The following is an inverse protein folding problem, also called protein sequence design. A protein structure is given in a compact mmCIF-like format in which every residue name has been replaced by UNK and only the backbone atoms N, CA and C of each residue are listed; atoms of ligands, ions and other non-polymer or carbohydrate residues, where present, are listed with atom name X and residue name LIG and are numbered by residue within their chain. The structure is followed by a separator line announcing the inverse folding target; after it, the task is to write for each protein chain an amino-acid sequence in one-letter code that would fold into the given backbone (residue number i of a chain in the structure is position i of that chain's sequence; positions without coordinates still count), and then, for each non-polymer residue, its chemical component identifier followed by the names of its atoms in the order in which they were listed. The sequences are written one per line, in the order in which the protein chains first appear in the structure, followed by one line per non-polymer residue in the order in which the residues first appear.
data_IF_720683174159
#
_entry.id   IF_720683174159
#
_cell.length_a   1.000
_cell.length_b   1.000
_cell.length_c   1.000
_cell.angle_alpha   90.00
_cell.angle_beta   90.00
_cell.angle_gamma   90.00
#
_symmetry.space_group_name_H-M   'P 1'
#
loop_
_entity.id
_entity.type
_entity.pdbx_description
1 polymer ?
#
# COMPACT_ATOMS: atom_id res chain seq x y z
N UNK A 1 36.03 -25.81 25.08
CA UNK A 1 35.43 -27.00 25.74
C UNK A 1 33.59 -26.58 25.96
N UNK A 2 33.20 -25.95 25.08
CA UNK A 2 31.97 -25.35 24.94
C UNK A 2 31.15 -25.97 23.72
N UNK A 3 31.78 -27.10 22.79
CA UNK A 3 31.10 -27.12 21.86
C UNK A 3 30.68 -29.05 21.49
N UNK A 4 30.58 -29.71 22.85
CA UNK A 4 30.65 -31.01 22.82
C UNK A 4 29.39 -31.40 24.11
N UNK A 5 28.72 -30.00 24.47
CA UNK A 5 27.28 -30.08 25.01
C UNK A 5 26.31 -30.05 24.28
N UNK A 6 26.22 -29.45 23.31
CA UNK A 6 25.35 -29.27 22.39
C UNK A 6 25.05 -30.76 21.63
N UNK A 7 25.41 -31.44 21.38
CA UNK A 7 25.37 -32.51 20.28
C UNK A 7 24.84 -33.69 20.96
N UNK A 8 24.95 -33.44 22.38
CA UNK A 8 24.13 -34.45 23.49
C UNK A 8 22.88 -34.53 23.38
N UNK A 9 22.39 -33.22 23.66
CA UNK A 9 21.01 -32.98 24.22
C UNK A 9 20.13 -33.15 22.84
N UNK A 10 19.95 -32.99 21.41
CA UNK A 10 19.44 -33.30 20.08
C UNK A 10 19.56 -34.69 20.16
N UNK A 11 20.88 -35.85 20.32
CA UNK A 11 20.53 -36.87 20.45
C UNK A 11 19.36 -37.17 21.18
N UNK A 12 19.49 -36.73 22.67
CA UNK A 12 18.20 -37.68 23.61
C UNK A 12 16.48 -37.00 23.32
N UNK A 13 16.20 -35.35 22.31
CA UNK A 13 15.20 -35.23 21.93
C UNK A 13 14.60 -35.97 20.78
N UNK A 14 15.33 -36.77 19.89
CA UNK A 14 14.93 -37.87 18.86
C UNK A 14 15.12 -39.41 19.15
N UNK A 15 15.47 -39.22 20.33
CA UNK A 15 15.32 -40.98 20.73
C UNK A 15 14.11 -41.09 21.68
N UNK A 16 13.66 -39.89 22.37
CA UNK A 16 12.28 -39.74 23.06
C UNK A 16 10.92 -39.99 21.82
N UNK A 17 11.31 -39.22 20.90
CA UNK A 17 10.19 -39.41 20.03
C UNK A 17 10.08 -40.71 19.22
N UNK A 18 11.03 -41.40 18.86
CA UNK A 18 11.31 -43.38 19.01
C UNK A 18 10.29 -43.90 20.03
N UNK A 19 10.63 -43.61 21.05
CA UNK A 19 10.24 -44.64 21.84
C UNK A 19 8.54 -44.38 22.40
N UNK A 20 7.88 -43.07 21.75
CA UNK A 20 6.73 -43.02 21.81
C UNK A 20 5.41 -43.73 20.60
N UNK A 21 6.57 -43.79 20.10
CA UNK A 21 5.75 -44.70 18.49
C UNK A 21 5.51 -46.08 18.74
N UNK A 22 6.29 -46.80 19.74
CA UNK A 22 6.00 -48.08 19.55
C UNK A 22 5.51 -48.63 20.66
N UNK A 23 4.35 -48.46 21.38
CA UNK A 23 3.20 -49.57 22.43
C UNK A 23 2.10 -48.48 22.71
N UNK A 24 1.53 -48.97 21.64
CA UNK A 24 -0.39 -49.34 22.39
C UNK A 24 -0.98 -49.40 21.03
N UNK A 25 -1.66 -51.42 21.01
CA UNK A 25 -2.10 -51.61 20.34
C UNK A 25 -3.40 -52.40 22.23
N UNK A 26 -4.02 -51.65 22.04
CA UNK A 26 -5.45 -51.98 21.88
C UNK A 26 -6.97 -51.52 21.63
N UNK A 27 -7.91 -51.71 21.39
CA UNK A 27 -8.93 -51.34 20.69
C UNK A 27 -9.66 -50.54 22.02
N UNK A 28 -9.42 -48.73 21.82
CA UNK A 28 -10.93 -47.94 21.87
C UNK A 28 -10.93 -47.01 21.13
N UNK A 29 -11.71 -46.57 20.49
CA UNK A 29 -11.77 -45.10 20.01
C UNK A 29 -10.65 -44.43 18.44
N UNK A 30 -11.82 -44.76 17.77
CA UNK A 30 -11.80 -43.92 16.30
C UNK A 30 -11.86 -42.52 16.61
N UNK A 31 -12.70 -42.00 17.67
CA UNK A 31 -12.24 -40.55 17.69
C UNK A 31 -11.73 -39.81 18.37
N UNK A 32 -10.94 -40.52 19.34
CA UNK A 32 -10.29 -40.47 20.03
C UNK A 32 -9.19 -40.18 19.70
N UNK A 33 -8.07 -41.37 18.44
CA UNK A 33 -7.46 -41.63 17.69
C UNK A 33 -6.81 -40.54 17.12
N UNK A 34 -8.06 -40.40 16.11
CA UNK A 34 -8.13 -39.11 15.60
C UNK A 34 -8.04 -37.60 15.86
N UNK A 35 -8.18 -37.57 16.94
CA UNK A 35 -8.13 -36.22 17.63
C UNK A 35 -7.13 -35.95 18.14
N UNK A 36 -6.75 -37.15 18.84
CA UNK A 36 -4.83 -36.98 19.38
C UNK A 36 -3.78 -36.86 18.07
N UNK A 37 -4.27 -37.43 16.82
CA UNK A 37 -3.35 -37.25 15.89
C UNK A 37 -3.54 -35.46 15.04
N UNK A 38 -4.96 -34.97 15.26
CA UNK A 38 -5.09 -34.12 14.64
C UNK A 38 -4.77 -32.41 15.61
N UNK A 39 -4.70 -33.28 17.05
CA UNK A 39 -3.99 -32.19 17.77
C UNK A 39 -2.66 -32.22 17.94
N UNK A 40 -1.63 -33.75 17.73
CA UNK A 40 -0.55 -33.65 17.15
C UNK A 40 -0.29 -32.84 15.86
N UNK A 41 -0.49 -32.88 14.85
CA UNK A 41 -0.87 -31.72 13.87
C UNK A 41 -0.85 -30.42 13.70
N UNK A 42 -1.68 -30.40 14.60
CA UNK A 42 -1.66 -28.90 14.97
C UNK A 42 -1.20 -28.20 15.61
N UNK A 43 -0.29 -28.71 17.00
CA UNK A 43 1.00 -28.50 17.65
C UNK A 43 2.42 -28.25 16.68
N UNK A 44 2.06 -29.38 15.76
CA UNK A 44 3.56 -29.64 14.56
C UNK A 44 3.43 -28.09 13.69
N UNK A 45 1.85 -27.54 13.02
CA UNK A 45 1.86 -26.30 12.52
C UNK A 45 2.24 -25.43 13.14
N UNK A 46 1.93 -25.44 14.75
CA UNK A 46 2.24 -23.98 15.26
C UNK A 46 3.52 -24.31 15.50
N UNK A 47 4.07 -24.91 15.78
CA UNK A 47 6.15 -25.14 16.00
C UNK A 47 6.36 -24.45 14.85
N UNK A 48 5.94 -25.22 13.18
CA UNK A 48 6.68 -24.60 11.99
C UNK A 48 6.39 -23.73 11.50
N UNK A 49 5.39 -22.61 11.66
CA UNK A 49 5.32 -21.42 11.99
C UNK A 49 5.88 -20.63 12.68
N UNK A 50 5.98 -20.89 13.83
CA UNK A 50 6.96 -20.18 15.10
C UNK A 50 8.40 -20.05 14.19
N UNK A 51 8.73 -21.48 14.16
CA UNK A 51 10.30 -21.40 13.62
C UNK A 51 10.58 -20.85 12.15
N UNK A 52 9.75 -20.75 11.15
CA UNK A 52 9.50 -20.17 9.97
C UNK A 52 9.65 -18.25 10.20
N UNK A 53 8.65 -18.14 11.30
CA UNK A 53 8.36 -16.54 11.63
C UNK A 53 9.83 -16.01 11.85
N UNK A 54 11.16 -17.04 13.31
CA UNK A 54 11.69 -16.55 13.70
C UNK A 54 13.22 -16.41 12.48
N UNK A 55 12.98 -17.53 11.55
CA UNK A 55 14.05 -17.41 10.78
C UNK A 55 13.80 -16.26 9.60
N UNK A 56 12.51 -15.39 9.41
CA UNK A 56 12.40 -14.78 8.22
C UNK A 56 12.49 -13.49 8.91
N UNK A 57 12.26 -13.45 10.17
CA UNK A 57 12.94 -12.29 10.92
C UNK A 57 14.46 -11.86 11.00
N UNK A 58 14.93 -13.32 11.22
CA UNK A 58 17.02 -12.80 10.93
C UNK A 58 17.24 -12.82 9.79
N UNK A 59 16.01 -13.31 8.43
CA UNK A 59 16.96 -12.84 7.40
C UNK A 59 16.39 -11.43 7.15
N UNK A 60 15.70 -10.78 7.54
CA UNK A 60 14.85 -9.44 7.53
C UNK A 60 15.85 -8.20 8.42
N UNK A 61 15.77 -9.05 8.95
CA UNK A 61 17.31 -7.87 9.74
C UNK A 61 18.38 -7.68 9.44
N UNK A 62 18.99 -9.33 8.83
CA UNK A 62 20.18 -9.02 8.48
C UNK A 62 20.85 -8.57 6.88
N UNK A 63 19.62 -8.62 6.24
CA UNK A 63 19.28 -8.17 4.71
C UNK A 63 19.44 -6.61 4.78
N UNK A 64 18.64 -6.25 5.65
CA UNK A 64 19.00 -4.55 5.97
C UNK A 64 19.70 -4.20 6.78
N UNK A 65 21.32 -4.77 6.88
CA UNK A 65 22.04 -4.40 7.94
C UNK A 65 23.42 -4.77 6.75
N UNK A 66 23.35 -4.89 5.61
CA UNK A 66 24.53 -5.24 5.06
C UNK A 66 24.02 -4.93 3.42
N UNK A 67 25.25 -4.56 2.87
CA UNK A 67 25.06 -4.25 1.29
C UNK A 67 24.92 -5.45 0.15
N UNK A 68 25.45 -6.74 0.88
CA UNK A 68 25.44 -8.21 0.26
C UNK A 68 24.16 -8.88 0.30
N UNK A 69 22.68 -8.09 -0.02
CA UNK A 69 21.77 -8.55 -0.08
C UNK A 69 21.79 -10.16 -0.76
N UNK A 70 21.96 -9.96 -1.86
CA UNK A 70 21.62 -11.81 -3.11
C UNK A 70 22.51 -12.71 -2.01
N UNK A 71 23.85 -12.80 -1.31
CA UNK A 71 23.94 -13.89 -0.88
C UNK A 71 23.60 -13.93 0.37
N UNK A 72 23.21 -13.27 1.22
CA UNK A 72 22.70 -13.39 2.48
C UNK A 72 20.93 -14.08 2.32
N UNK A 73 20.34 -13.51 1.42
CA UNK A 73 18.92 -13.99 0.91
C UNK A 73 19.64 -15.59 0.20
N UNK A 74 20.21 -15.88 -0.32
CA UNK A 74 20.71 -17.11 -0.65
C UNK A 74 20.48 -18.19 0.34
N UNK A 75 21.57 -17.97 1.34
CA UNK A 75 21.78 -18.45 2.15
C UNK A 75 20.75 -18.57 3.46
N UNK A 76 19.67 -17.72 3.40
CA UNK A 76 18.37 -17.45 4.86
C UNK A 76 17.49 -18.40 3.59
N UNK A 77 17.26 -18.40 2.64
CA UNK A 77 16.36 -18.98 2.14
C UNK A 77 16.65 -20.92 1.84
N UNK A 78 18.00 -21.09 1.90
CA UNK A 78 18.71 -22.43 2.08
C UNK A 78 18.13 -23.14 3.71
N UNK A 79 18.47 -22.14 4.41
CA UNK A 79 18.70 -22.14 5.93
C UNK A 79 16.82 -22.59 5.82
N UNK A 80 15.59 -22.08 5.32
CA UNK A 80 14.69 -22.00 5.76
C UNK A 80 13.85 -23.51 4.96
N UNK A 81 14.51 -23.38 3.56
CA UNK A 81 13.41 -24.77 2.75
C UNK A 81 14.46 -25.42 3.10
N UNK A 82 15.37 -25.80 4.36
CA UNK A 82 15.62 -27.71 4.82
C UNK A 82 15.07 -27.38 6.21
N UNK A 83 14.51 -26.37 6.56
CA UNK A 83 13.72 -26.03 8.29
C UNK A 83 12.72 -26.25 8.41
N UNK A 84 12.16 -26.14 7.33
CA UNK A 84 10.48 -26.09 7.21
C UNK A 84 9.20 -26.88 6.40
N UNK A 85 8.96 -27.48 6.80
CA UNK A 85 7.93 -28.02 6.01
C UNK A 85 7.06 -27.10 5.40
N UNK A 86 6.99 -26.93 4.04
CA UNK A 86 5.50 -25.79 3.26
C UNK A 86 4.54 -26.05 3.50
N UNK A 87 3.67 -27.25 3.90
CA UNK A 87 2.52 -27.90 3.97
C UNK A 87 2.11 -27.53 5.36
N UNK A 88 2.90 -26.97 6.52
CA UNK A 88 2.90 -26.70 7.82
C UNK A 88 2.66 -25.45 8.34
N UNK A 89 3.12 -24.40 7.16
CA UNK A 89 2.93 -23.02 7.18
C UNK A 89 1.88 -22.51 6.90
N UNK A 90 1.83 -21.55 7.25
CA UNK A 90 0.34 -20.31 6.91
C UNK A 90 0.16 -19.57 5.28
N UNK A 91 -0.61 -19.40 4.49
CA UNK A 91 -0.76 -19.29 3.60
C UNK A 91 -0.46 -17.77 3.49
N UNK A 92 -0.19 -16.96 4.51
CA UNK A 92 0.66 -15.96 4.85
C UNK A 92 2.45 -15.98 4.82
N UNK A 93 2.55 -17.06 5.27
CA UNK A 93 3.79 -17.21 5.21
C UNK A 93 3.93 -17.91 4.26
N UNK A 94 3.65 -18.35 3.01
CA UNK A 94 3.92 -19.29 1.95
C UNK A 94 4.03 -17.86 0.66
N UNK A 95 3.38 -16.56 1.45
CA UNK A 95 3.41 -15.32 0.67
C UNK A 95 4.75 -14.78 0.78
N UNK A 96 5.26 -14.96 1.91
CA UNK A 96 6.82 -14.31 2.38
C UNK A 96 7.85 -14.73 2.24
N UNK A 97 7.52 -16.51 2.13
CA UNK A 97 8.47 -17.22 1.51
C UNK A 97 8.91 -16.91 -0.09
N UNK A 98 7.58 -17.01 -0.88
CA UNK A 98 6.91 -17.11 -2.40
C UNK A 98 8.34 -15.11 -2.38
N UNK A 99 7.99 -14.17 -1.46
CA UNK A 99 8.41 -12.89 -1.79
C UNK A 99 9.81 -12.96 -2.00
N UNK A 100 10.31 -13.89 -0.27
CA UNK A 100 11.90 -13.92 -0.51
C UNK A 100 12.88 -14.71 -1.92
N UNK A 101 12.20 -15.45 -2.51
CA UNK A 101 12.01 -16.60 -3.81
C UNK A 101 12.44 -15.54 -4.73
N UNK A 102 11.04 -14.45 -4.60
CA UNK A 102 11.13 -13.70 -5.89
C UNK A 102 12.29 -12.13 -5.78
N UNK A 103 12.71 -11.78 -4.43
CA UNK A 103 13.72 -11.49 -4.54
C UNK A 103 15.07 -11.65 -4.72
N UNK A 104 15.01 -12.77 -4.27
CA UNK A 104 16.46 -13.89 -4.42
C UNK A 104 16.72 -13.18 -6.21
N UNK A 105 15.73 -13.18 -7.12
CA UNK A 105 15.84 -13.62 -8.46
C UNK A 105 16.22 -12.31 -9.05
N UNK A 106 16.22 -10.69 -8.26
CA UNK A 106 16.45 -9.68 -8.93
C UNK A 106 17.78 -9.59 -8.96
N UNK A 107 18.05 -8.71 -9.95
CA UNK A 107 19.40 -7.59 -10.17
C UNK A 107 19.69 -7.03 -8.93
N UNK A 108 21.05 -6.80 -7.91
CA UNK A 108 20.92 -5.65 -7.15
C UNK A 108 20.95 -4.43 -7.26
N UNK A 109 20.82 -4.01 -8.68
CA UNK A 109 20.95 -2.53 -9.01
C UNK A 109 20.03 -2.78 -10.09
N UNK A 110 19.00 -1.71 -10.94
CA UNK A 110 18.64 -1.16 -11.99
C UNK A 110 19.59 -0.64 -12.31
N UNK A 111 20.48 -0.72 -13.13
CA UNK A 111 21.47 0.31 -14.58
C UNK A 111 20.00 0.99 -14.62
N UNK A 112 20.31 2.38 -14.70
CA UNK A 112 19.52 3.71 -15.82
C UNK A 112 19.00 4.40 -14.92
N UNK A 113 18.27 5.37 -15.56
CA UNK A 113 17.72 6.39 -14.72
C UNK A 113 16.94 6.33 -13.23
N UNK A 114 16.32 7.66 -12.64
CA UNK A 114 15.76 7.18 -11.31
C UNK A 114 14.65 7.35 -11.89
N UNK A 115 14.22 7.54 -12.77
CA UNK A 115 12.79 6.44 -13.09
C UNK A 115 12.96 4.79 -13.46
N UNK A 116 14.13 4.77 -14.22
CA UNK A 116 14.36 3.02 -14.08
C UNK A 116 14.23 1.73 -12.47
N UNK A 117 14.77 2.89 -11.89
CA UNK A 117 14.86 2.81 -10.35
C UNK A 117 13.71 2.56 -9.77
N UNK A 118 12.72 3.57 -10.39
CA UNK A 118 11.72 3.73 -9.17
C UNK A 118 10.59 2.49 -9.87
N UNK A 119 10.89 2.35 -11.23
CA UNK A 119 9.66 1.24 -12.14
C UNK A 119 10.27 -0.23 -11.64
N UNK A 120 11.85 -0.31 -11.46
CA UNK A 120 12.09 -1.59 -10.90
C UNK A 120 11.52 -1.91 -9.40
N UNK A 121 12.36 -0.96 -8.78
CA UNK A 121 11.62 -1.11 -7.48
C UNK A 121 10.28 -1.72 -6.86
N UNK A 122 9.31 -1.09 -7.79
CA UNK A 122 7.97 -1.11 -7.84
C UNK A 122 7.05 -2.59 -8.43
N UNK A 123 8.09 -3.22 -9.08
CA UNK A 123 7.65 -4.32 -9.84
C UNK A 123 6.92 -4.24 -11.16
N UNK A 124 7.25 -2.97 -11.64
CA UNK A 124 6.16 -2.61 -12.32
C UNK A 124 7.00 -3.35 -14.35
N UNK A 125 5.99 -3.68 -14.97
CA UNK A 125 6.59 -3.75 -16.18
C UNK A 125 6.96 -2.71 -17.22
N UNK A 126 8.12 -2.67 -18.01
CA UNK A 126 8.35 -1.66 -18.75
C UNK A 126 7.66 -0.38 -18.78
N UNK A 127 7.57 0.55 -18.58
CA UNK A 127 6.18 1.33 -19.35
C UNK A 127 5.99 1.97 -20.58
N UNK A 128 5.20 1.52 -21.57
CA UNK A 128 4.91 2.22 -22.20
C UNK A 128 5.07 3.33 -22.33
N UNK A 129 5.90 5.11 -22.65
CA UNK A 129 5.28 6.05 -22.43
C UNK A 129 4.01 6.62 -22.67
N UNK A 130 3.79 6.48 -24.25
CA UNK A 130 2.70 7.26 -25.02
C UNK A 130 1.46 6.36 -24.54
N UNK A 131 1.72 4.79 -24.21
CA UNK A 131 0.58 4.72 -23.92
C UNK A 131 -0.25 4.92 -22.51
N UNK A 132 1.01 5.33 -21.53
CA UNK A 132 0.71 5.93 -20.17
C UNK A 132 0.24 7.19 -20.20
N UNK A 133 0.93 7.91 -21.18
CA UNK A 133 0.45 9.21 -21.31
C UNK A 133 -1.21 9.32 -21.83
N UNK A 134 -1.50 8.70 -22.87
CA UNK A 134 -2.73 8.49 -23.54
C UNK A 134 -3.97 7.89 -22.47
N UNK A 135 -3.42 7.16 -21.15
CA UNK A 135 -4.38 6.34 -20.42
C UNK A 135 -4.82 7.61 -19.44
N UNK A 136 -3.49 8.37 -18.96
CA UNK A 136 -3.15 9.83 -17.97
C UNK A 136 -4.21 10.63 -18.27
N UNK A 137 -4.10 11.38 -19.64
CA UNK A 137 -5.26 11.94 -20.16
C UNK A 137 -6.66 11.74 -20.42
N UNK A 138 -6.98 10.42 -20.65
CA UNK A 138 -8.36 10.12 -20.22
C UNK A 138 -8.88 9.95 -19.13
N UNK A 139 -8.03 9.37 -17.89
CA UNK A 139 -8.78 9.16 -16.55
C UNK A 139 -8.79 11.26 -16.36
N UNK A 140 -7.93 11.85 -16.76
CA UNK A 140 -7.66 13.26 -16.57
C UNK A 140 -9.09 13.68 -17.47
N UNK A 141 -9.37 13.07 -18.05
CA UNK A 141 -10.69 13.99 -18.89
C UNK A 141 -12.42 13.72 -18.32
N UNK A 142 -11.91 12.08 -17.51
CA UNK A 142 -13.25 11.55 -16.89
C UNK A 142 -13.53 12.35 -15.55
N UNK A 143 -12.35 12.47 -14.75
CA UNK A 143 -12.47 13.20 -13.71
C UNK A 143 -12.94 14.74 -13.76
N UNK A 144 -12.56 15.52 -14.64
CA UNK A 144 -12.84 16.83 -15.00
C UNK A 144 -14.50 16.57 -15.68
N UNK A 145 -15.31 15.30 -16.14
CA UNK A 145 -16.45 15.35 -16.67
C UNK A 145 -17.36 15.40 -15.32
N UNK A 146 -16.91 14.70 -14.98
CA UNK A 146 -17.41 14.28 -13.18
C UNK A 146 -17.34 15.56 -12.14
N UNK A 147 -16.22 16.12 -12.59
CA UNK A 147 -16.08 17.62 -12.24
C UNK A 147 -17.34 19.15 -12.30
N UNK A 148 -17.33 18.70 -13.77
CA UNK A 148 -18.00 19.70 -14.10
C UNK A 148 -19.27 19.13 -14.28
N UNK A 149 -19.77 17.94 -13.84
CA UNK A 149 -21.68 17.76 -13.85
C UNK A 149 -21.70 18.64 -12.61
N UNK A 150 -21.18 19.07 -11.53
CA UNK A 150 -21.45 19.72 -10.83
C UNK A 150 -22.45 21.51 -10.59
N UNK A 151 -23.11 22.07 -9.83
CA UNK A 151 -23.46 23.00 -10.05
C UNK A 151 -22.25 24.16 -10.23
N UNK A 152 -22.66 25.29 -10.86
CA UNK A 152 -21.70 26.75 -11.03
C UNK A 152 -21.27 27.09 -9.74
N UNK A 153 -22.12 27.21 -8.96
CA UNK A 153 -22.40 27.94 -7.26
C UNK A 153 -21.39 26.74 -6.74
N UNK A 154 -21.38 25.70 -6.62
CA UNK A 154 -20.91 24.74 -6.01
C UNK A 154 -19.05 24.50 -6.33
N UNK A 155 -18.41 24.56 -7.68
CA UNK A 155 -17.59 25.15 -8.52
C UNK A 155 -16.95 26.26 -7.98
N UNK A 156 -16.82 27.50 -8.37
CA UNK A 156 -16.96 28.41 -7.76
C UNK A 156 -16.58 28.83 -6.26
N UNK A 157 -17.35 28.45 -5.57
CA UNK A 157 -16.96 27.95 -3.82
C UNK A 157 -15.72 26.98 -3.88
N UNK A 158 -15.54 26.42 -4.38
CA UNK A 158 -14.61 25.47 -4.33
C UNK A 158 -13.28 25.90 -4.48
N UNK A 159 -13.83 27.09 -6.20
CA UNK A 159 -12.56 27.07 -6.87
C UNK A 159 -12.09 28.44 -5.61
N UNK A 160 -12.60 29.32 -5.25
CA UNK A 160 -12.53 30.41 -4.07
C UNK A 160 -11.70 29.64 -2.78
N UNK A 161 -12.19 28.74 -2.29
CA UNK A 161 -11.99 28.11 -1.03
C UNK A 161 -10.18 27.47 -1.36
N UNK A 162 -10.25 26.95 -2.55
CA UNK A 162 -8.61 26.38 -3.47
C UNK A 162 -7.83 27.38 -3.54
N UNK A 163 -8.49 28.74 -4.14
CA UNK A 163 -7.08 29.30 -4.48
C UNK A 163 -7.06 30.36 -2.73
N UNK A 164 -7.59 30.67 -1.88
CA UNK A 164 -7.55 30.86 -0.78
C UNK A 164 -6.94 30.49 0.37
N UNK A 165 -6.99 29.02 0.27
CA UNK A 165 -6.00 28.29 1.25
C UNK A 165 -6.61 28.81 2.93
N UNK A 166 -5.61 28.11 3.79
CA UNK A 166 -6.01 27.94 4.94
C UNK A 166 -5.28 28.86 5.35
N UNK A 167 -5.60 30.22 6.43
CA UNK A 167 -5.24 31.34 6.90
C UNK A 167 -4.13 30.75 7.63
N UNK A 168 -3.16 31.77 7.99
CA UNK A 168 -1.84 31.19 8.93
C UNK A 168 -2.07 31.39 10.90
N UNK A 169 -3.71 31.87 10.87
CA UNK A 169 -3.81 32.00 12.38
C UNK A 169 -4.27 31.04 12.96
N UNK A 170 -4.44 30.92 14.35
CA UNK A 170 -4.32 29.64 15.25
C UNK A 170 -5.41 29.26 15.37
N UNK A 171 -6.96 29.93 14.73
CA UNK A 171 -8.05 29.29 15.05
C UNK A 171 -8.65 28.50 13.50
N UNK A 172 -8.01 29.13 12.45
CA UNK A 172 -7.60 28.45 11.04
C UNK A 172 -7.53 27.35 11.42
N UNK A 173 -6.13 26.98 11.95
CA UNK A 173 -5.11 26.08 11.80
C UNK A 173 -6.21 24.89 12.89
N UNK A 174 -6.95 25.33 13.49
CA UNK A 174 -7.42 24.49 14.67
C UNK A 174 -8.60 23.81 13.73
N UNK A 175 -9.54 25.12 13.04
CA UNK A 175 -10.26 24.30 12.68
C UNK A 175 -10.19 23.33 11.02
N UNK A 176 -8.69 23.28 10.46
CA UNK A 176 -8.63 22.59 9.49
C UNK A 176 -8.33 21.00 10.42
N UNK A 177 -7.70 21.16 11.49
CA UNK A 177 -7.55 19.50 12.32
C UNK A 177 -9.31 18.88 12.49
N UNK A 178 -10.25 19.81 13.01
CA UNK A 178 -11.01 19.64 13.32
C UNK A 178 -11.43 18.46 11.93
N UNK A 179 -11.75 19.18 11.00
CA UNK A 179 -12.03 18.49 9.55
C UNK A 179 -11.19 17.02 9.23
N UNK A 180 -9.54 17.19 9.20
CA UNK A 180 -9.37 16.35 9.35
C UNK A 180 -9.80 15.04 10.09
N UNK A 181 -9.74 15.29 11.53
CA UNK A 181 -10.33 14.33 12.33
C UNK A 181 -11.35 13.82 12.24
N UNK A 182 -12.67 14.71 12.27
CA UNK A 182 -14.25 14.23 11.70
C UNK A 182 -14.48 13.56 10.50
N UNK A 183 -13.68 13.97 9.32
CA UNK A 183 -13.44 12.94 8.06
C UNK A 183 -13.16 11.83 7.92
N UNK A 184 -11.64 11.55 9.46
CA UNK A 184 -11.40 10.01 9.51
C UNK A 184 -12.15 9.65 10.00
N UNK A 185 -12.82 10.04 11.52
CA UNK A 185 -13.97 9.52 12.10
C UNK A 185 -15.24 8.87 11.36
N UNK A 186 -15.66 9.87 10.84
CA UNK A 186 -16.71 9.52 9.62
C UNK A 186 -16.61 8.68 8.75
N UNK A 187 -15.48 8.35 8.25
CA UNK A 187 -15.42 7.26 7.16
C UNK A 187 -14.94 5.99 7.85
N UNK A 188 -14.52 6.36 9.35
CA UNK A 188 -14.49 4.80 10.00
C UNK A 188 -15.93 4.28 10.27
N UNK A 189 -16.81 5.11 10.97
CA UNK A 189 -18.26 4.67 10.85
C UNK A 189 -18.83 4.06 9.70
N UNK A 190 -18.56 4.82 8.68
CA UNK A 190 -19.49 4.44 7.57
C UNK A 190 -18.39 3.14 7.06
N UNK A 191 -17.58 3.30 7.00
CA UNK A 191 -16.50 2.39 6.13
C UNK A 191 -17.02 2.00 4.58
N UNK A 192 -17.42 2.70 3.77
CA UNK A 192 -18.50 2.61 2.49
C UNK A 192 -17.55 1.34 1.95
N UNK A 193 -16.55 1.16 1.62
CA UNK A 193 -15.22 0.09 1.15
C UNK A 193 -15.25 -1.38 1.66
N UNK A 194 -16.23 -1.43 2.77
CA UNK A 194 -15.91 -2.17 3.89
C UNK A 194 -14.69 -3.24 4.45
N UNK A 195 -13.52 -2.44 4.75
CA UNK A 195 -12.10 -2.25 4.74
C UNK A 195 -12.08 -3.03 6.03
N UNK A 196 -11.18 -3.67 6.55
CA UNK A 196 -10.52 -4.44 7.38
C UNK A 196 -9.79 -2.98 8.68
N UNK A 197 -10.65 -1.94 9.35
CA UNK A 197 -10.67 -1.14 9.88
C UNK A 197 -9.75 -1.30 11.19
N UNK A 198 -11.18 -2.57 11.89
CA UNK A 198 -10.24 -3.25 13.12
C UNK A 198 -8.50 -3.36 12.99
N UNK A 199 -8.50 -2.43 14.35
CA UNK A 199 -7.17 -3.64 15.08
C UNK A 199 -5.85 -2.57 14.70
N UNK A 200 -6.54 -1.46 13.34
CA UNK A 200 -5.92 -0.27 13.29
C UNK A 200 -5.26 0.44 14.78
N UNK A 201 -3.75 0.71 14.86
CA UNK A 201 -3.06 1.28 16.12
C UNK A 201 -4.30 2.87 15.94
N UNK A 202 -4.23 3.19 17.47
CA UNK A 202 -5.18 4.35 17.62
C UNK A 202 -4.18 5.47 16.79
N UNK A 203 -5.13 6.23 15.79
CA UNK A 203 -4.61 7.41 14.94
C UNK A 203 -4.60 8.25 15.71
N UNK A 204 -3.04 8.82 16.78
CA UNK A 204 -3.39 10.13 17.18
C UNK A 204 -2.82 10.80 16.32
N UNK A 205 -3.40 12.26 16.15
CA UNK A 205 -3.23 13.54 15.45
C UNK A 205 -2.16 14.21 16.79
N UNK A 206 -1.09 14.13 16.38
CA UNK A 206 0.28 15.27 17.30
C UNK A 206 0.24 16.47 15.94
N UNK A 207 0.28 17.35 16.65
CA UNK A 207 0.83 18.58 15.97
C UNK A 207 1.71 18.94 16.50
N UNK A 208 2.68 18.80 15.33
CA UNK A 208 4.38 19.07 15.67
C UNK A 208 4.72 20.76 15.93
N UNK A 209 5.23 21.04 16.49
CA UNK A 209 5.68 22.39 16.89
C UNK A 209 6.87 22.39 16.26
N UNK A 210 6.81 23.88 14.98
CA UNK A 210 7.66 23.79 14.24
C UNK A 210 7.10 25.37 13.47
N UNK A 211 8.10 26.30 14.09
CA UNK A 211 8.36 27.73 13.31
C UNK A 211 8.83 27.79 11.97
N UNK A 212 9.10 26.80 11.85
CA UNK A 212 10.02 26.32 10.18
C UNK A 212 8.80 26.21 9.34
N UNK A 213 8.78 26.84 8.01
CA UNK A 213 7.63 26.83 6.77
C UNK A 213 7.64 25.52 6.13
N UNK A 214 8.37 24.39 6.74
CA UNK A 214 8.42 23.39 5.77
C UNK A 214 8.32 21.69 6.45
N UNK A 215 8.10 22.31 7.91
CA UNK A 215 8.26 21.37 8.81
C UNK A 215 6.34 21.03 8.42
N UNK A 216 6.55 19.25 8.58
CA UNK A 216 4.94 18.87 8.72
C UNK A 216 3.85 18.96 10.13
N UNK A 217 2.98 20.17 9.69
CA UNK A 217 1.73 20.35 11.13
C UNK A 217 1.57 19.26 11.78
N UNK A 218 1.45 18.08 11.11
CA UNK A 218 0.47 17.10 11.62
C UNK A 218 1.37 15.97 11.54
N UNK A 219 0.86 14.89 12.25
CA UNK A 219 1.58 13.25 12.48
C UNK A 219 0.39 12.68 12.80
N UNK A 220 -0.12 11.46 11.98
CA UNK A 220 -0.71 10.29 12.11
C UNK A 220 0.13 9.23 12.66
N UNK A 221 0.08 9.27 14.25
CA UNK A 221 1.04 8.19 14.74
C UNK A 221 -0.04 6.99 14.81
N UNK A 222 0.74 6.07 14.21
CA UNK A 222 0.12 4.68 14.53
C UNK A 222 2.06 3.44 15.07
N UNK A 223 1.80 2.80 16.26
CA UNK A 223 2.99 2.25 16.70
C UNK A 223 4.52 2.08 16.17
N UNK A 224 4.77 3.35 16.32
CA UNK A 224 5.86 4.31 15.63
C UNK A 224 6.14 4.64 14.26
N UNK A 225 5.00 4.52 13.29
CA UNK A 225 4.91 4.97 12.17
C UNK A 225 4.02 6.28 11.89
N UNK A 226 4.83 7.27 11.23
CA UNK A 226 3.94 8.62 11.71
C UNK A 226 3.88 9.49 10.30
N UNK A 227 2.84 9.18 9.82
CA UNK A 227 2.52 10.01 8.56
C UNK A 227 2.11 11.22 8.65
N UNK A 228 3.17 12.20 8.34
CA UNK A 228 3.23 13.70 8.61
C UNK A 228 3.23 14.93 7.28
N UNK A 229 1.66 15.41 7.73
CA UNK A 229 1.10 16.46 6.39
C UNK A 229 1.52 17.95 7.16
N UNK A 230 2.06 18.45 5.99
CA UNK A 230 2.75 19.63 5.83
C UNK A 230 1.09 21.09 6.26
N UNK A 231 0.47 21.75 6.89
CA UNK A 231 -0.14 22.72 6.97
C UNK A 231 0.61 24.44 7.39
N UNK A 232 1.91 24.06 7.32
CA UNK A 232 2.22 25.31 7.33
C UNK A 232 2.52 26.30 6.12
N UNK A 233 1.77 27.30 6.43
CA UNK A 233 1.47 28.33 4.55
C UNK A 233 1.56 28.19 3.41
N UNK A 234 0.57 28.65 2.96
CA UNK A 234 0.40 29.00 1.58
C UNK A 234 1.70 28.44 0.49
N UNK A 235 1.27 27.75 -0.40
CA UNK A 235 -0.10 27.17 -1.00
C UNK A 235 0.13 25.42 -0.98
N UNK A 236 0.34 24.85 -0.04
CA UNK A 236 1.32 23.25 -0.11
C UNK A 236 -0.12 22.21 0.19
N UNK A 237 -1.29 23.13 0.73
CA UNK A 237 -3.29 21.91 1.00
C UNK A 237 -3.98 23.22 1.37
N UNK A 238 -4.87 23.47 0.67
CA UNK A 238 -5.99 24.22 0.61
C UNK A 238 -7.12 23.65 1.10
N UNK A 239 -8.13 24.13 2.43
CA UNK A 239 -9.10 23.52 3.11
C UNK A 239 -9.73 22.58 2.29
N UNK A 240 -10.54 22.99 1.04
CA UNK A 240 -11.27 22.18 0.16
C UNK A 240 -10.29 20.63 0.46
N UNK A 241 -9.31 20.39 -0.11
CA UNK A 241 -8.54 18.96 0.41
C UNK A 241 -8.25 18.55 1.24
N UNK A 242 -8.92 18.52 1.92
CA UNK A 242 -8.78 18.29 3.57
C UNK A 242 -8.93 16.93 3.96
N UNK A 243 -10.57 16.87 3.09
CA UNK A 243 -11.24 15.41 4.01
C UNK A 243 -10.73 14.66 3.14
N UNK A 244 -10.10 14.84 1.54
CA UNK A 244 -9.67 13.85 0.19
C UNK A 244 -8.61 13.50 0.89
N UNK A 245 -7.58 14.36 1.52
CA UNK A 245 -5.97 14.48 2.05
C UNK A 245 -6.41 13.62 3.35
N UNK A 246 -7.11 13.50 4.06
CA UNK A 246 -7.59 12.75 5.13
C UNK A 246 -7.76 11.22 4.99
N UNK A 247 -8.47 11.46 3.54
CA UNK A 247 -8.58 9.64 3.57
C UNK A 247 -7.53 9.44 2.86
N UNK A 248 -6.50 9.91 2.45
CA UNK A 248 -5.79 9.46 1.35
C UNK A 248 -4.86 8.76 2.11
N UNK A 249 -4.32 10.48 2.83
CA UNK A 249 -2.93 10.20 3.99
C UNK A 249 -3.22 8.90 4.92
N UNK A 250 -4.47 9.42 5.65
CA UNK A 250 -4.70 8.40 7.03
C UNK A 250 -5.91 7.08 5.64
N UNK A 251 -7.11 7.02 6.77
CA UNK A 251 -7.75 5.82 6.32
C UNK A 251 -9.05 6.08 5.25
N UNK A 252 -9.27 5.25 4.20
CA UNK A 252 -8.67 4.10 4.14
C UNK A 252 -7.03 4.03 3.41
N UNK A 253 -6.42 5.02 3.10
CA UNK A 253 -5.28 5.44 1.96
C UNK A 253 -4.21 5.06 2.69
N UNK A 254 -2.78 5.84 3.01
CA UNK A 254 -1.72 4.83 3.36
C UNK A 254 -1.64 4.54 4.64
N UNK A 255 -2.39 5.03 5.33
CA UNK A 255 -2.27 4.21 6.94
C UNK A 255 -2.55 2.91 7.05
N UNK A 256 -3.51 2.97 6.15
CA UNK A 256 -4.22 1.48 6.15
C UNK A 256 -3.03 0.21 5.35
N UNK A 257 -2.81 0.91 4.31
CA UNK A 257 -1.78 0.45 3.45
C UNK A 257 -0.35 -0.12 4.30
N UNK A 258 0.16 1.07 5.04
CA UNK A 258 1.06 0.87 6.12
C UNK A 258 0.95 -0.58 7.48
N UNK A 259 -0.48 -0.43 7.83
CA UNK A 259 -1.01 -1.62 8.69
C UNK A 259 -1.07 -2.83 8.02
N UNK A 260 -2.06 -3.30 6.82
CA UNK A 260 -1.97 -4.35 5.98
C UNK A 260 -0.17 -4.51 5.97
N UNK A 261 0.32 -4.33 5.39
CA UNK A 261 1.75 -4.41 5.16
C UNK A 261 2.57 -4.93 6.31
N UNK A 262 2.25 -4.34 7.25
CA UNK A 262 3.64 -4.34 8.50
C UNK A 262 3.16 -6.17 8.78
N UNK A 263 2.25 -6.91 8.54
CA UNK A 263 2.25 -8.39 8.58
C UNK A 263 2.89 -9.08 7.99
N UNK A 264 3.54 -8.53 7.19
CA UNK A 264 4.51 -8.96 6.23
C UNK A 264 6.02 -8.37 6.42
N UNK A 265 6.79 -8.87 6.91
CA UNK A 265 8.19 -8.38 7.65
C UNK A 265 8.94 -7.83 6.21
N UNK A 266 8.82 -8.70 5.61
CA UNK A 266 9.51 -9.43 3.81
C UNK A 266 9.52 -8.10 2.90
N UNK A 267 8.11 -7.38 3.11
CA UNK A 267 7.33 -6.31 2.57
C UNK A 267 8.59 -5.34 2.24
N UNK A 268 9.11 -4.73 3.23
CA UNK A 268 10.10 -3.89 3.62
C UNK A 268 11.35 -3.87 2.82
N UNK A 269 11.85 -5.22 2.38
CA UNK A 269 12.76 -5.73 1.37
C UNK A 269 12.24 -4.54 -0.18
N UNK A 270 11.26 -4.34 -0.26
CA UNK A 270 10.94 -4.51 -1.79
C UNK A 270 11.10 -2.99 -2.08
N UNK A 271 11.55 -1.86 -1.15
CA UNK A 271 11.69 -0.44 -1.53
C UNK A 271 11.04 0.19 -2.15
N UNK A 272 9.84 -0.26 -2.51
CA UNK A 272 8.44 0.54 -3.63
C UNK A 272 8.17 1.75 -2.61
N UNK A 273 8.42 2.60 -2.81
CA UNK A 273 7.73 3.91 -1.89
C UNK A 273 6.73 4.12 -2.42
N UNK A 274 6.35 4.18 -3.89
CA UNK A 274 4.92 5.03 -4.61
C UNK A 274 3.75 4.19 -4.34
N UNK A 275 3.96 2.70 -3.64
CA UNK A 275 3.02 1.45 -3.74
C UNK A 275 1.41 2.16 -2.58
N UNK A 276 2.51 2.61 -1.53
CA UNK A 276 1.17 3.32 -0.47
C UNK A 276 0.31 4.94 -0.60
N UNK A 277 0.95 5.19 -2.23
CA UNK A 277 0.35 6.49 -2.62
C UNK A 277 -0.61 6.00 -3.55
N UNK A 278 -0.17 5.41 -4.48
CA UNK A 278 -1.15 4.40 -5.41
C UNK A 278 -2.29 3.61 -4.56
N UNK A 279 -1.61 3.22 -4.10
CA UNK A 279 -2.88 2.08 -2.92
C UNK A 279 -4.14 3.05 -2.78
N UNK A 280 -3.83 4.31 -1.73
CA UNK A 280 -4.17 5.28 -1.32
C UNK A 280 -5.03 6.28 -2.48
N UNK A 281 -4.64 6.34 -3.92
CA UNK A 281 -5.03 7.08 -4.84
C UNK A 281 -6.43 5.82 -5.50
N UNK A 282 -6.13 4.40 -5.45
CA UNK A 282 -6.99 3.65 -5.94
C UNK A 282 -7.79 3.21 -5.36
N UNK A 283 -7.99 3.60 -3.72
CA UNK A 283 -9.32 3.44 -2.92
C UNK A 283 -9.56 4.98 -3.04
N UNK A 284 -9.34 5.82 -2.78
CA UNK A 284 -10.05 7.26 -3.04
C UNK A 284 -10.94 7.36 -4.37
N UNK A 285 -10.36 6.83 -5.31
CA UNK A 285 -10.82 6.67 -6.93
C UNK A 285 -12.32 5.76 -6.53
N UNK A 286 -12.24 4.65 -6.06
CA UNK A 286 -13.38 3.48 -5.33
C UNK A 286 -14.38 4.49 -4.47
N UNK A 287 -14.11 5.55 -3.44
CA UNK A 287 -14.58 6.03 -2.44
C UNK A 287 -16.02 6.51 -3.03
N UNK A 288 -15.90 7.61 -4.32
CA UNK A 288 -16.99 8.30 -4.31
C UNK A 288 -17.55 9.60 -3.68
N UNK A 289 -18.44 10.17 -3.91
CA UNK A 289 -18.44 11.30 -3.61
C UNK A 289 -19.61 11.86 -2.60
N UNK A 290 -19.95 11.08 -2.05
CA UNK A 290 -21.24 10.76 -1.14
C UNK A 290 -21.42 9.01 -0.46
N UNK A 291 -21.51 9.18 0.89
CA UNK A 291 -21.78 10.20 2.21
C UNK A 291 -20.44 10.34 2.67
N UNK A 292 -19.28 10.30 2.21
CA UNK A 292 -18.50 10.26 2.85
C UNK A 292 -17.53 11.78 3.25
N UNK A 293 -18.34 12.91 2.49
CA UNK A 293 -17.50 13.96 2.48
C UNK A 293 -18.85 14.44 3.24
N UNK A 294 -18.51 15.36 4.22
CA UNK A 294 -19.18 16.16 5.23
C UNK A 294 -19.19 17.24 4.22
N UNK A 295 -18.21 18.35 4.15
CA UNK A 295 -18.61 20.22 3.48
C UNK A 295 -18.84 20.21 2.08
N UNK A 296 -20.03 20.80 2.20
CA UNK A 296 -20.36 21.21 0.69
C UNK A 296 -19.97 21.36 -0.38
N UNK A 297 -18.51 21.38 -0.19
CA UNK A 297 -17.79 21.43 -1.59
C UNK A 297 -17.03 20.21 -1.88
N UNK A 298 -16.95 19.38 -0.71
CA UNK A 298 -15.91 18.40 -0.48
C UNK A 298 -16.01 17.18 -1.29
N UNK A 299 -17.16 16.77 -2.08
CA UNK A 299 -17.15 15.91 -3.64
C UNK A 299 -16.62 16.77 -4.35
N UNK A 300 -16.48 18.05 -4.70
CA UNK A 300 -15.51 18.61 -5.80
C UNK A 300 -14.28 18.53 -5.28
N UNK A 301 -14.10 19.16 -3.78
CA UNK A 301 -12.27 18.79 -3.76
C UNK A 301 -11.90 17.80 -3.90
N UNK A 302 -12.53 16.53 -3.84
CA UNK A 302 -11.88 14.65 -4.12
C UNK A 302 -11.84 14.72 -5.37
N UNK A 303 -11.99 15.03 -6.43
CA UNK A 303 -12.07 15.55 -7.93
C UNK A 303 -11.31 16.19 -7.96
N UNK A 304 -10.83 17.21 -7.85
CA UNK A 304 -9.68 18.19 -7.95
C UNK A 304 -8.47 17.36 -7.28
N UNK A 305 -8.47 17.15 -5.97
CA UNK A 305 -7.75 16.08 -5.59
C UNK A 305 -6.86 15.27 -6.17
N UNK A 306 -7.60 14.40 -7.10
CA UNK A 306 -7.41 12.99 -7.87
C UNK A 306 -6.92 13.83 -9.62
N UNK A 307 -7.40 14.60 -9.72
CA UNK A 307 -7.02 15.62 -10.47
C UNK A 307 -5.68 15.84 -10.59
N UNK A 308 -5.23 16.66 -9.60
CA UNK A 308 -3.91 17.21 -9.12
C UNK A 308 -2.50 15.78 -9.23
N UNK A 309 -3.09 14.71 -8.67
CA UNK A 309 -2.34 13.51 -9.18
C UNK A 309 -2.25 12.61 -9.90
N UNK A 310 -3.27 13.04 -11.01
CA UNK A 310 -3.20 12.79 -12.87
C UNK A 310 -2.36 13.40 -13.19
N UNK A 311 -2.28 15.08 -13.09
CA UNK A 311 -1.59 15.87 -13.41
C UNK A 311 0.00 16.29 -12.99
N UNK A 312 -0.04 15.66 -11.97
CA UNK A 312 1.56 15.37 -11.41
C UNK A 312 2.05 14.15 -12.01
N UNK A 313 1.53 13.65 -12.29
CA UNK A 313 1.96 12.14 -13.06
C UNK A 313 2.00 12.41 -14.05
N UNK A 314 1.16 13.13 -15.44
CA UNK A 314 1.80 13.86 -16.20
C UNK A 314 2.61 14.50 -16.64
N UNK A 315 3.11 15.27 -15.54
CA UNK A 315 4.09 16.26 -15.16
C UNK A 315 5.72 15.92 -15.31
N UNK A 316 5.52 14.96 -14.29
CA UNK A 316 6.48 13.74 -14.16
C UNK A 316 7.21 13.20 -15.48
N UNK A 317 5.96 12.59 -16.31
CA UNK A 317 6.37 11.89 -17.48
C UNK A 317 6.71 12.95 -18.49
N UNK A 318 6.53 14.01 -18.42
CA UNK A 318 6.57 15.10 -19.41
C UNK A 318 8.35 15.49 -19.24
N UNK A 319 8.26 15.84 -18.00
CA UNK A 319 10.00 16.27 -17.36
C UNK A 319 10.84 15.17 -17.62
N UNK A 320 10.80 13.81 -17.27
CA UNK A 320 11.46 12.75 -17.08
C UNK A 320 11.81 11.84 -18.40
N UNK A 321 10.32 11.89 -19.31
CA UNK A 321 10.88 10.98 -20.10
C UNK A 321 10.56 11.67 -20.92
N UNK A 322 9.56 12.75 -21.56
CA UNK A 322 10.21 13.72 -22.65
C UNK A 322 10.79 14.57 -22.83
N UNK A 323 11.45 14.64 -21.84
CA UNK A 323 12.68 15.95 -21.42
C UNK A 323 11.95 17.32 -21.63
N UNK A 324 10.64 17.48 -21.36
CA UNK A 324 10.28 19.07 -21.51
C UNK A 324 10.90 19.63 -20.56
N UNK A 325 11.12 20.92 -20.80
CA UNK A 325 11.79 21.79 -19.73
C UNK A 325 10.87 22.35 -19.16
N UNK A 326 11.52 22.52 -17.65
CA UNK A 326 10.78 23.08 -16.35
C UNK A 326 9.84 24.49 -16.43
N UNK A 327 10.25 25.04 -17.20
CA UNK A 327 9.26 26.05 -17.59
C UNK A 327 7.91 25.85 -18.24
N UNK A 328 7.81 24.65 -19.21
CA UNK A 328 7.13 24.87 -20.06
C UNK A 328 6.07 23.74 -19.23
N UNK A 329 6.50 22.51 -18.32
CA UNK A 329 6.19 21.86 -17.19
C UNK A 329 5.12 22.77 -16.34
N UNK A 330 5.48 24.01 -15.97
CA UNK A 330 5.16 24.80 -14.86
C UNK A 330 3.73 25.32 -15.48
N UNK A 331 4.26 25.70 -16.76
CA UNK A 331 2.67 26.20 -17.54
C UNK A 331 1.69 25.35 -17.89
N UNK A 332 2.19 24.15 -18.11
CA UNK A 332 1.47 23.01 -18.43
C UNK A 332 0.49 22.54 -17.02
N UNK A 333 1.42 22.71 -15.64
CA UNK A 333 0.48 22.01 -14.46
C UNK A 333 -0.22 23.36 -14.15
N UNK A 334 -0.12 24.83 -14.35
CA UNK A 334 -0.91 25.92 -14.43
C UNK A 334 -2.31 25.77 -15.06
N UNK A 335 -2.32 25.02 -15.98
CA UNK A 335 -3.76 25.11 -17.20
C UNK A 335 -4.37 23.36 -16.74
N UNK A 336 -3.57 22.70 -15.94
CA UNK A 336 -3.82 21.10 -15.54
C UNK A 336 -5.02 21.39 -13.42
N UNK A 337 -3.98 22.18 -13.20
CA UNK A 337 -4.04 22.05 -11.70
C UNK A 337 -5.24 23.28 -11.02
N UNK A 338 -6.04 23.38 -10.26
CA UNK A 338 -7.09 24.55 -9.93
C UNK A 338 -6.12 24.66 -8.10
N UNK A 339 -4.71 25.36 -8.84
CA UNK A 339 -3.51 25.14 -7.61
C UNK A 339 -3.03 26.73 -7.50
N UNK A 340 -3.02 27.34 -6.37
CA UNK A 340 -1.88 28.53 -6.89
C UNK A 340 -0.72 28.01 -7.29
N UNK A 341 0.05 29.26 -8.03
CA UNK A 341 1.69 29.32 -8.83
C UNK A 341 2.35 28.98 -7.75
N UNK A 342 2.74 29.12 -6.04
CA UNK A 342 3.64 28.65 -5.49
C UNK A 342 3.40 27.40 -4.72
N UNK A 343 2.40 26.47 -4.98
CA UNK A 343 1.90 24.82 -5.29
C UNK A 343 2.69 24.52 -6.12
N UNK A 344 2.16 25.03 -7.35
CA UNK A 344 2.86 24.03 -8.62
C UNK A 344 4.09 24.24 -8.72
N UNK A 345 5.18 25.24 -8.13
CA UNK A 345 6.32 25.59 -8.12
C UNK A 345 6.48 24.97 -7.16
N UNK A 346 6.05 24.51 -5.95
CA UNK A 346 6.73 23.39 -5.18
C UNK A 346 6.60 21.43 -4.78
N UNK A 347 5.24 21.38 -6.18
CA UNK A 347 5.39 19.93 -6.74
C UNK A 347 5.89 20.24 -7.55
N UNK A 348 6.51 21.15 -8.61
CA UNK A 348 7.39 20.93 -9.71
C UNK A 348 8.70 20.86 -9.30
N UNK A 349 9.34 21.49 -7.80
CA UNK A 349 10.81 21.00 -7.02
C UNK A 349 10.54 19.35 -6.59
N UNK A 350 9.42 19.08 -6.22
CA UNK A 350 9.24 17.50 -5.76
C UNK A 350 9.32 16.67 -6.59
N UNK A 351 8.56 16.63 -8.30
CA UNK A 351 8.84 16.05 -8.88
C UNK A 351 10.21 16.14 -9.60
N UNK A 352 11.31 17.01 -9.35
CA UNK A 352 12.66 16.89 -9.69
C UNK A 352 13.68 16.45 -8.99
N UNK A 353 13.17 16.22 -6.95
CA UNK A 353 13.37 15.80 -6.07
C UNK A 353 13.74 14.18 -6.20
N UNK A 354 12.32 13.67 -7.01
CA UNK A 354 11.94 12.29 -6.27
C UNK A 354 11.76 12.05 -8.25
N UNK A 355 12.36 11.96 -9.15
CA UNK A 355 11.99 11.80 -10.65
C UNK A 355 11.28 10.24 -10.89
N UNK A 356 10.22 10.58 -11.23
CA UNK A 356 9.50 9.18 -11.44
C UNK A 356 8.14 8.54 -10.49
N UNK A 357 8.21 8.80 -9.19
CA UNK A 357 7.66 8.58 -8.51
C UNK A 357 6.39 8.84 -8.42
N UNK A 358 5.74 10.05 -9.21
CA UNK A 358 4.00 10.07 -9.45
C UNK A 358 3.83 9.13 -10.49
N UNK A 359 4.95 9.19 -11.26
CA UNK A 359 4.52 8.83 -12.49
C UNK A 359 4.41 6.88 -12.66
N UNK A 360 5.24 6.63 -11.23
CA UNK A 360 4.97 5.25 -10.97
C UNK A 360 4.11 4.66 -10.33
N UNK A 361 3.78 6.20 -9.09
CA UNK A 361 2.54 5.58 -8.58
C UNK A 361 1.20 5.81 -9.39
N UNK A 362 1.08 6.43 -10.12
CA UNK A 362 -0.42 6.30 -11.44
C UNK A 362 -0.27 5.02 -12.07
N UNK A 363 1.20 4.77 -12.35
CA UNK A 363 1.14 3.56 -13.43
C UNK A 363 0.92 2.10 -12.65
N UNK A 364 1.12 2.20 -11.15
CA UNK A 364 0.81 0.94 -9.93
C UNK A 364 -0.97 1.15 -10.06
N UNK A 365 -1.83 2.51 -9.90
CA UNK A 365 -3.24 2.32 -9.67
C UNK A 365 -3.55 2.33 -11.13
N UNK A 366 -3.05 2.55 -12.38
CA UNK A 366 -3.76 1.38 -13.81
C UNK A 366 -3.38 0.07 -13.23
N UNK A 367 -2.38 -0.60 -12.87
CA UNK A 367 -2.59 -1.93 -12.67
C UNK A 367 -3.50 -2.57 -11.60
N UNK A 368 -4.21 -1.79 -10.52
CA UNK A 368 -4.68 -1.69 -9.61
C UNK A 368 -6.39 -2.21 -10.15
N UNK A 369 -6.70 -0.90 -11.35
CA UNK A 369 -7.34 -0.45 -11.78
C UNK A 369 -7.93 -2.10 -13.22
N UNK A 370 -7.43 -2.42 -13.75
CA UNK A 370 -7.02 -3.18 -14.50
C UNK A 370 -7.40 -4.94 -13.73
N UNK A 371 -6.61 -5.24 -12.73
CA UNK A 371 -6.89 -6.15 -11.93
C UNK A 371 -8.67 -6.42 -11.94
N UNK A 372 -9.30 -5.27 -11.01
CA UNK A 372 -10.57 -4.55 -10.60
C UNK A 372 -11.33 -5.48 -12.20
N UNK A 373 -11.15 -4.91 -13.25
CA UNK A 373 -11.13 -5.29 -14.08
C UNK A 373 -11.06 -6.62 -15.09
N UNK A 374 -10.22 -7.06 -14.86
CA UNK A 374 -10.20 -8.81 -15.00
C UNK A 374 -10.80 -9.03 -14.32
N UNK A 375 -11.25 -8.92 -12.55
CA UNK A 375 -11.73 -9.83 -11.85
C UNK A 375 -13.08 -10.00 -11.91
N UNK A 376 -13.62 -8.71 -12.16
CA UNK A 376 -15.23 -8.57 -12.42
C UNK A 376 -15.59 -8.88 -13.81
N UNK A 377 -15.25 -8.91 -15.02
CA UNK A 377 -14.96 -10.09 -15.79
C UNK A 377 -15.50 -11.10 -16.17
N UNK A 378 -13.90 -11.65 -15.01
CA UNK A 378 -14.16 -13.30 -14.98
C UNK A 378 -15.56 -13.82 -13.67
N UNK A 379 -15.63 -13.04 -12.95
CA UNK A 379 -16.69 -13.23 -11.94
C UNK A 379 -17.92 -13.18 -12.46
N UNK A 380 -18.40 -12.34 -13.59
CA UNK A 380 -18.90 -11.44 -13.57
C UNK A 380 -19.85 -10.93 -13.02
N UNK A 381 -21.51 -11.88 -13.07
CA UNK A 381 -22.41 -11.02 -11.71
C UNK A 381 -22.53 -11.66 -10.42
N UNK A 382 -21.15 -12.68 -9.92
CA UNK A 382 -21.12 -13.03 -8.81
C UNK A 382 -19.74 -11.60 -8.07
N UNK A 383 -19.71 -11.09 -8.97
CA UNK A 383 -18.41 -10.02 -8.43
C UNK A 383 -19.45 -9.25 -7.25
N UNK A 384 -18.26 -8.97 -6.34
CA UNK A 384 -18.48 -8.09 -5.27
C UNK A 384 -17.12 -7.54 -4.84
N UNK A 385 -17.07 -6.00 -4.80
CA UNK A 385 -15.86 -5.16 -4.19
C UNK A 385 -15.69 -5.24 -2.71
N UNK A 386 -16.25 -5.69 -2.32
CA UNK A 386 -15.68 -5.80 -0.93
C UNK A 386 -15.12 -7.20 -1.05
N UNK A 387 -15.35 -8.45 -1.58
CA UNK A 387 -14.73 -10.03 -1.46
C UNK A 387 -13.65 -9.57 -2.65
N UNK A 388 -13.39 -8.52 -3.20
CA UNK A 388 -12.28 -8.74 -3.97
C UNK A 388 -11.41 -7.66 -3.24
N UNK A 389 -11.78 -6.50 -2.84
CA UNK A 389 -10.97 -5.84 -2.08
C UNK A 389 -10.11 -6.62 -0.35
N UNK A 390 -11.01 -7.51 -0.03
CA UNK A 390 -10.84 -8.54 0.81
C UNK A 390 -9.12 -9.10 0.43
N UNK A 391 -9.70 -9.74 -0.46
CA UNK A 391 -8.65 -10.85 -1.75
C UNK A 391 -7.64 -9.66 -1.91
N UNK A 392 -7.75 -8.36 -1.96
CA UNK A 392 -6.62 -7.39 -2.77
C UNK A 392 -5.60 -6.83 -1.25
N UNK A 393 -6.38 -6.96 -0.34
CA UNK A 393 -5.59 -6.46 1.30
C UNK A 393 -4.49 -7.59 1.41
N UNK A 394 -4.72 -8.83 1.37
CA UNK A 394 -4.47 -9.80 2.01
C UNK A 394 -2.89 -10.10 0.93
N UNK A 395 -3.49 -9.77 0.11
CA UNK A 395 -1.64 -9.75 -1.07
C UNK A 395 -1.69 -8.38 -1.48
N UNK A 396 -2.22 -7.43 -1.01
CA UNK A 396 -1.37 -5.98 -1.05
C UNK A 396 0.14 -5.76 -0.95
N UNK A 397 1.29 -6.88 0.28
CA UNK A 397 2.20 -6.94 0.67
C UNK A 397 3.48 -7.36 -0.17
N UNK A 398 2.69 -7.97 -1.49
CA UNK A 398 3.54 -8.62 -2.37
C UNK A 398 3.33 -7.61 -3.63
N UNK A 399 4.78 -8.29 -4.62
CA UNK A 399 5.06 -7.16 -5.86
C UNK A 399 3.81 -7.42 -6.79
N UNK A 400 3.00 -6.04 -7.76
CA UNK A 400 2.22 -6.44 -8.91
C UNK A 400 2.51 -7.67 -9.34
N UNK A 401 3.05 -8.42 -10.02
CA UNK A 401 3.31 -9.53 -10.73
C UNK A 401 2.36 -10.48 -9.78
N UNK A 402 2.87 -10.63 -9.18
CA UNK A 402 2.32 -11.72 -7.52
C UNK A 402 0.87 -11.48 -7.58
N UNK A 403 0.59 -9.86 -7.12
CA UNK A 403 -0.86 -10.12 -6.57
C UNK A 403 -1.41 -10.45 -7.85
N UNK A 404 -1.37 -9.74 -9.64
CA UNK A 404 -1.88 -10.22 -10.29
C UNK A 404 -1.68 -11.99 -10.05
N UNK A 405 -1.35 -12.59 -10.05
CA UNK A 405 -1.49 -14.07 -10.40
C UNK A 405 -2.60 -14.35 -9.56
N UNK A 406 -1.96 -13.91 -7.75
CA UNK A 406 -2.93 -14.16 -6.77
C UNK A 406 -4.55 -13.88 -7.09
N UNK A 407 -5.09 -12.87 -7.70
CA UNK A 407 -6.52 -12.12 -8.09
C UNK A 407 -6.60 -13.10 -9.27
N UNK A 408 -5.77 -13.12 -10.02
CA UNK A 408 -6.34 -14.67 -10.97
C UNK A 408 -6.92 -15.07 -10.64
N UNK A 409 -6.15 -16.33 -9.48
CA UNK A 409 -6.62 -17.21 -8.46
C UNK A 409 -7.90 -17.45 -8.28
N UNK A 410 -7.78 -15.91 -7.29
CA UNK A 410 -8.85 -16.17 -6.36
C UNK A 410 -10.70 -15.72 -7.86
N UNK A 411 -10.20 -14.94 -8.77
CA UNK A 411 -11.23 -15.04 -9.46
C UNK A 411 -11.96 -16.47 -10.06
N UNK A 412 -10.72 -16.96 -10.45
CA UNK A 412 -11.36 -18.57 -11.32
C UNK A 412 -12.17 -19.53 -10.31
N UNK A 413 -11.41 -19.50 -8.77
CA UNK A 413 -11.90 -20.05 -7.86
C UNK A 413 -13.58 -19.18 -7.29
N UNK A 414 -13.80 -18.43 -8.17
CA UNK A 414 -15.12 -17.71 -7.74
C UNK A 414 -16.29 -17.47 -8.92
N UNK A 415 -15.67 -18.44 -10.54
CA UNK A 415 -16.12 -17.70 -11.82
C UNK A 415 -17.71 -18.79 -11.66
N UNK A 416 -18.62 -18.72 -12.11
CA UNK A 416 -19.51 -18.96 -12.17
C UNK A 416 -19.78 -20.15 -12.64
N UNK A 417 -19.87 -21.95 -11.86
CA UNK A 417 -20.29 -22.66 -12.81
C UNK A 417 -21.51 -22.52 -13.62
N UNK A 418 -20.94 -22.23 -15.22
CA UNK A 418 -22.32 -22.21 -16.10
C UNK A 418 -22.35 -23.80 -16.25
N UNK A 419 -23.62 -24.12 -15.80
CA UNK A 419 -24.41 -25.17 -15.84
C UNK A 419 -25.16 -25.48 -17.79
#
# INVERSE_FOLDING_TARGET
MQASRFGHQLTWLTMFILCCCCHWSSAASDTKTVSISQQQRSIVAKMEQLIFEKLVSQAVDEIRMHSDRPRILARHLDKINHSINPAMISDAQKDQLALLNWLSLRPRYSAGSALDKAQAQCALQPLEPEQLHHWLRTWSADLTAVRTAYPDSLRNEARKTILEGIPSDRAAKHQAMSVLQDSLIHYIDLNVLHLPLHGLGELTLEQLNGDEPYLPLFRYNANAQSIQVNLTEKPLIHFVELEAAALFYGVPGQHLFHNLVKSNPVHRLTNCNAFAEAYAQYLLNLSGSDPIYQQNHAAISHQEFLLSRVALALADLDLHVFNVDKSTVFDILVSRMLASKARIQFELEQLIRQPGQALVSAAIVKELMQFQAMSEQRTGENFRLRDYLNRLNEVISLPLPMIREKMIAWSNDHVREVD
#
